data_IF_273627941444
#
_entry.id   IF_273627941444
#
_cell.length_a   1.000
_cell.length_b   1.000
_cell.length_c   1.000
_cell.angle_alpha   90.00
_cell.angle_beta   90.00
_cell.angle_gamma   90.00
#
_symmetry.space_group_name_H-M   'P 1'
#
loop_
_entity.id
_entity.type
_entity.pdbx_description
1 polymer ?
#
# COMPACT_ATOMS: atom_id res chain seq x y z
N UNK A 1 22.48 -14.71 -25.99
CA UNK A 1 22.01 -16.04 -26.28
C UNK A 1 21.89 -16.29 -24.69
N UNK A 2 21.23 -15.44 -24.02
CA UNK A 2 21.73 -16.11 -22.81
C UNK A 2 20.13 -15.42 -21.60
N UNK A 3 20.07 -16.77 -20.66
CA UNK A 3 18.77 -16.47 -20.15
C UNK A 3 18.51 -14.83 -19.36
N UNK A 4 19.28 -14.19 -19.07
CA UNK A 4 19.31 -13.61 -18.45
C UNK A 4 19.32 -12.02 -18.97
N UNK A 5 18.58 -12.08 -19.87
CA UNK A 5 18.39 -10.66 -21.12
C UNK A 5 17.00 -10.13 -20.50
N UNK A 6 17.06 -8.61 -19.65
CA UNK A 6 16.17 -7.94 -19.13
C UNK A 6 14.81 -8.07 -19.97
N UNK A 7 14.44 -8.27 -21.37
CA UNK A 7 13.58 -8.45 -21.63
C UNK A 7 12.60 -10.05 -21.10
N UNK A 8 13.41 -10.84 -20.95
CA UNK A 8 12.93 -12.27 -20.34
C UNK A 8 12.29 -11.90 -19.08
N UNK A 9 12.75 -11.30 -18.61
CA UNK A 9 11.90 -10.72 -17.39
C UNK A 9 11.02 -10.06 -17.39
N UNK A 10 10.88 -9.12 -17.99
CA UNK A 10 9.45 -8.46 -18.65
C UNK A 10 8.47 -9.22 -19.05
N UNK A 11 8.42 -10.13 -19.70
CA UNK A 11 7.41 -11.34 -20.80
C UNK A 11 7.27 -11.69 -19.49
N UNK A 12 7.99 -12.70 -18.68
CA UNK A 12 7.91 -13.49 -17.36
C UNK A 12 6.95 -12.58 -16.51
N UNK A 13 7.03 -11.47 -16.35
CA UNK A 13 6.23 -10.66 -15.20
C UNK A 13 4.90 -10.80 -15.95
N UNK A 14 4.95 -10.42 -17.42
CA UNK A 14 3.51 -9.95 -17.63
C UNK A 14 2.89 -11.22 -18.11
N UNK A 15 3.32 -12.19 -17.92
CA UNK A 15 2.71 -13.94 -18.34
C UNK A 15 2.04 -14.21 -16.88
N UNK A 16 3.08 -13.90 -16.01
CA UNK A 16 2.85 -14.10 -14.55
C UNK A 16 1.36 -13.02 -14.10
N UNK A 17 1.47 -12.06 -14.30
CA UNK A 17 0.46 -11.21 -14.09
C UNK A 17 -0.77 -11.54 -14.93
N UNK A 18 -1.08 -11.87 -16.21
CA UNK A 18 -2.19 -12.50 -17.02
C UNK A 18 -2.43 -13.76 -16.63
N UNK A 19 -1.38 -14.85 -15.64
CA UNK A 19 -1.95 -16.13 -15.09
C UNK A 19 -2.54 -15.84 -13.94
N UNK A 20 -2.06 -14.81 -12.87
CA UNK A 20 -2.68 -14.55 -11.31
C UNK A 20 -3.93 -13.53 -11.67
N UNK A 21 -4.23 -12.58 -12.63
CA UNK A 21 -4.75 -11.64 -12.95
C UNK A 21 -4.62 -10.29 -12.04
N UNK A 22 -4.90 -9.42 -12.53
CA UNK A 22 -4.24 -7.81 -11.90
C UNK A 22 -5.13 -7.63 -10.62
N UNK A 23 -6.20 -8.37 -10.27
CA UNK A 23 -7.02 -8.14 -9.20
C UNK A 23 -6.27 -8.77 -8.22
N UNK A 24 -5.63 -10.06 -8.36
CA UNK A 24 -4.99 -11.08 -7.23
C UNK A 24 -3.77 -10.58 -6.47
N UNK A 25 -2.78 -9.75 -7.81
CA UNK A 25 -1.39 -9.06 -7.60
C UNK A 25 -1.70 -7.59 -6.65
N UNK A 26 -2.90 -6.84 -7.34
CA UNK A 26 -3.15 -5.49 -6.28
C UNK A 26 -3.46 -6.31 -4.81
N UNK A 27 -4.46 -7.25 -4.72
CA UNK A 27 -4.94 -7.51 -3.12
C UNK A 27 -3.52 -8.04 -2.68
N UNK A 28 -2.82 -8.55 -2.78
CA UNK A 28 -1.75 -9.24 -2.33
C UNK A 28 -0.62 -8.61 -2.11
N UNK A 29 -0.20 -7.84 -3.54
CA UNK A 29 0.87 -6.71 -3.29
C UNK A 29 0.91 -5.32 -2.37
N UNK A 30 -0.80 -4.66 -2.07
CA UNK A 30 -1.04 -3.61 -1.28
C UNK A 30 -0.20 -4.46 0.01
N UNK A 31 -1.24 -5.52 0.85
CA UNK A 31 -0.72 -5.87 1.64
C UNK A 31 0.65 -6.09 2.05
N UNK A 32 1.53 -6.80 1.25
CA UNK A 32 2.75 -7.14 1.31
C UNK A 32 3.78 -6.18 0.82
N UNK A 33 3.28 -4.87 0.09
CA UNK A 33 4.04 -3.64 -0.02
C UNK A 33 3.79 -2.37 1.16
N UNK A 34 2.70 -2.77 1.89
CA UNK A 34 2.73 -2.28 3.21
C UNK A 34 3.84 -2.74 4.26
N UNK A 35 3.44 -3.85 4.55
CA UNK A 35 4.53 -4.10 5.23
C UNK A 35 5.95 -3.84 4.44
N UNK A 36 6.28 -4.25 3.48
CA UNK A 36 7.91 -4.14 2.83
C UNK A 36 8.02 -2.27 2.66
N UNK A 37 6.75 -1.63 2.78
CA UNK A 37 6.95 -0.18 2.72
C UNK A 37 7.34 0.06 4.34
N UNK A 38 7.09 -0.58 5.45
CA UNK A 38 7.28 -0.07 6.69
C UNK A 38 8.59 -0.60 7.04
N UNK A 39 9.54 -2.16 6.37
CA UNK A 39 10.42 -2.15 6.98
C UNK A 39 11.33 -1.78 6.38
N UNK A 40 11.39 -0.97 5.27
CA UNK A 40 12.26 0.25 4.59
C UNK A 40 12.38 1.70 5.26
N UNK A 41 11.33 2.05 5.72
CA UNK A 41 11.24 3.18 6.34
C UNK A 41 11.91 2.70 7.83
N UNK A 42 11.67 1.60 8.39
CA UNK A 42 12.83 1.59 9.65
C UNK A 42 14.45 1.43 9.12
N UNK A 43 14.54 0.74 8.06
CA UNK A 43 16.07 0.38 7.44
C UNK A 43 16.14 1.93 7.34
N UNK A 44 15.39 2.95 6.38
CA UNK A 44 15.98 4.07 6.31
C UNK A 44 15.89 5.15 7.37
N UNK A 45 15.29 5.28 8.17
CA UNK A 45 15.23 5.86 9.66
C UNK A 45 16.33 6.02 10.25
N UNK A 46 16.84 5.62 10.27
CA UNK A 46 17.89 6.19 10.97
C UNK A 46 19.14 6.85 10.30
N UNK A 47 18.65 7.28 8.97
CA UNK A 47 19.16 8.59 8.53
C UNK A 47 18.65 9.98 8.25
N UNK A 48 16.85 9.91 8.35
CA UNK A 48 16.06 10.96 8.07
C UNK A 48 14.69 11.40 8.94
N UNK A 49 14.21 12.17 9.18
CA UNK A 49 13.28 12.21 10.09
C UNK A 49 11.71 12.19 8.89
N UNK A 50 11.12 11.18 8.47
CA UNK A 50 10.03 10.95 8.41
C UNK A 50 9.24 11.20 8.23
N UNK A 51 9.25 11.76 6.30
CA UNK A 51 7.78 11.93 5.68
C UNK A 51 7.43 10.97 5.16
N UNK A 52 6.50 10.72 6.09
CA UNK A 52 4.68 9.62 5.63
C UNK A 52 3.82 9.36 6.33
N UNK A 53 3.63 10.34 7.46
CA UNK A 53 1.94 9.44 7.70
C UNK A 53 1.24 9.73 6.22
N UNK A 54 -0.03 9.44 6.03
CA UNK A 54 -0.91 9.05 4.47
C UNK A 54 -0.18 7.70 3.68
N UNK A 55 -1.21 6.55 4.62
CA UNK A 55 -1.96 5.93 3.44
C UNK A 55 -2.82 5.10 4.90
N UNK A 56 -4.61 5.47 5.08
CA UNK A 56 -5.41 4.46 5.77
C UNK A 56 -5.98 5.45 6.54
N UNK A 57 -5.75 6.63 6.92
CA UNK A 57 -6.11 7.25 8.34
C UNK A 57 -7.23 8.46 8.25
N UNK A 58 -8.19 8.09 7.12
CA UNK A 58 -9.47 9.53 6.68
C UNK A 58 -10.17 8.76 6.26
N UNK A 59 -11.12 7.90 6.49
CA UNK A 59 -12.10 7.48 5.64
C UNK A 59 -13.37 6.67 6.79
N UNK A 60 -13.07 6.68 8.18
CA UNK A 60 -14.22 6.47 9.30
C UNK A 60 -14.21 6.96 10.54
N UNK A 61 -13.79 7.69 10.47
CA UNK A 61 -13.84 8.56 11.99
C UNK A 61 -15.17 9.73 12.64
N UNK A 62 -15.68 10.61 11.33
CA UNK A 62 -16.43 11.50 11.09
C UNK A 62 -17.40 11.49 10.43
N UNK A 63 -18.61 10.97 11.22
CA UNK A 63 -20.33 11.74 11.91
C UNK A 63 -20.51 11.77 12.91
N UNK A 64 -19.98 10.79 14.19
CA UNK A 64 -20.47 11.12 15.53
C UNK A 64 -20.42 12.06 16.35
N UNK A 65 -19.09 12.93 16.04
CA UNK A 65 -18.94 14.19 16.41
C UNK A 65 -20.24 15.48 16.76
N UNK A 66 -20.37 15.29 15.36
CA UNK A 66 -21.43 16.21 15.18
C UNK A 66 -23.06 15.89 15.51
N UNK A 67 -22.96 14.76 15.17
CA UNK A 67 -24.37 14.19 16.34
C UNK A 67 -24.79 14.26 17.85
N UNK A 68 -23.59 14.15 18.59
CA UNK A 68 -23.75 14.10 19.64
C UNK A 68 -23.59 15.51 20.62
N UNK A 69 -23.37 16.18 19.58
CA UNK A 69 -23.36 17.88 20.15
C UNK A 69 -24.64 18.24 19.59
N UNK A 70 -25.20 18.04 18.96
CA UNK A 70 -26.72 18.01 18.36
C UNK A 70 -27.65 17.89 19.20
N UNK A 71 -27.03 16.68 19.82
CA UNK A 71 -28.36 16.29 20.83
C UNK A 71 -28.14 16.90 22.41
N UNK A 72 -27.23 17.13 22.74
CA UNK A 72 -27.08 17.99 24.02
C UNK A 72 -27.42 19.02 23.90
N UNK A 73 -27.97 19.67 23.10
CA UNK A 73 -28.63 20.71 23.11
C UNK A 73 -30.26 20.91 22.92
N UNK A 74 -31.13 19.85 23.31
CA UNK A 74 -32.45 19.65 23.10
C UNK A 74 -32.67 19.01 24.72
#
# INVERSE_FOLDING_TARGET
>A
MGIFDWKHWLVLLLVALLVFGSKRVKHLGSDLGEAIKGFRRSVNAEDEPATQQLAGEEAAAEPRRLQESARQQA
#
